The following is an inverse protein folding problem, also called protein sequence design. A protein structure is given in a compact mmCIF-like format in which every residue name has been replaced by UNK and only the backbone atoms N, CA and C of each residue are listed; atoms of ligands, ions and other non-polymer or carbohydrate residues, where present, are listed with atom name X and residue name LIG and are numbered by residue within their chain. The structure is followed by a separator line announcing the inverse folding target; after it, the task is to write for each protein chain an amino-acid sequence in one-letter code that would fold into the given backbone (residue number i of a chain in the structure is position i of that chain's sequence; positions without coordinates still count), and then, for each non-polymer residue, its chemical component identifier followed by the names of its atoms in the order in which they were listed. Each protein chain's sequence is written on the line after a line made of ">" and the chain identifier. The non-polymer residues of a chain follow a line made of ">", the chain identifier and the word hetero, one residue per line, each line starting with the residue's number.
data_IF_173219660118
#
_entry.id   IF_173219660118
#
_cell.length_a   1.000
_cell.length_b   1.000
_cell.length_c   1.000
_cell.angle_alpha   90.00
_cell.angle_beta   90.00
_cell.angle_gamma   90.00
#
_symmetry.space_group_name_H-M   'P 1'
#
loop_
_entity.id
_entity.type
_entity.pdbx_description
1 polymer ?
#
# COMPACT_ATOMS: atom_id res chain seq x y z
N UNK A 1 6.57 -43.90 8.19
CA UNK A 1 7.51 -43.52 7.58
C UNK A 1 7.14 -43.61 6.35
N UNK A 2 7.12 -42.17 5.74
CA UNK A 2 7.39 -41.01 5.24
C UNK A 2 6.22 -39.90 5.39
N UNK A 3 6.42 -38.92 6.45
CA UNK A 3 7.37 -37.46 6.09
C UNK A 3 6.63 -36.43 4.78
N UNK A 4 6.45 -35.91 5.06
CA UNK A 4 5.98 -34.19 4.83
C UNK A 4 6.80 -34.25 3.13
N UNK A 5 5.70 -33.13 2.58
CA UNK A 5 5.81 -31.75 2.33
C UNK A 5 5.18 -31.55 1.12
N UNK A 6 3.92 -30.75 2.33
CA UNK A 6 3.52 -29.34 1.76
C UNK A 6 3.82 -27.98 2.48
N UNK A 7 4.72 -27.56 1.27
CA UNK A 7 5.23 -26.34 1.68
C UNK A 7 3.90 -24.88 1.71
N UNK A 8 4.25 -24.05 2.84
CA UNK A 8 3.11 -23.18 2.98
C UNK A 8 3.18 -22.14 2.06
N UNK A 9 2.69 -21.77 1.38
CA UNK A 9 2.35 -21.01 0.46
C UNK A 9 2.58 -19.15 1.38
N UNK A 10 3.60 -19.09 0.89
CA UNK A 10 4.33 -17.60 1.51
C UNK A 10 3.59 -16.63 0.91
N UNK A 11 2.20 -16.24 1.74
CA UNK A 11 1.45 -14.94 1.76
C UNK A 11 2.27 -13.70 1.73
N UNK A 12 3.01 -13.14 1.44
CA UNK A 12 4.04 -12.06 1.81
C UNK A 12 3.22 -10.77 1.70
N UNK A 13 2.82 -10.68 3.33
CA UNK A 13 1.86 -9.40 3.39
C UNK A 13 2.74 -8.20 3.77
N UNK A 14 3.05 -7.24 2.29
CA UNK A 14 3.80 -5.91 2.35
C UNK A 14 3.58 -5.33 3.58
N UNK A 15 3.85 -5.53 5.20
CA UNK A 15 3.11 -4.65 6.12
C UNK A 15 4.60 -4.01 6.69
N UNK A 16 5.21 -3.14 6.80
CA UNK A 16 5.47 -1.94 7.25
C UNK A 16 5.77 -2.20 8.89
N UNK A 17 5.80 -3.23 9.81
CA UNK A 17 5.57 -3.53 11.09
C UNK A 17 6.65 -2.93 11.77
N UNK A 18 7.81 -1.84 11.20
CA UNK A 18 9.02 -1.58 12.33
C UNK A 18 9.00 0.16 11.95
N UNK A 19 9.53 0.64 12.53
CA UNK A 19 9.69 2.09 12.79
C UNK A 19 10.39 2.48 11.43
N UNK A 20 9.64 3.57 10.66
CA UNK A 20 10.07 4.38 9.60
C UNK A 20 11.72 4.29 10.10
N UNK A 21 12.00 3.52 9.08
CA UNK A 21 13.54 3.65 9.54
C UNK A 21 14.40 5.25 9.31
N UNK A 22 14.72 6.18 10.17
CA UNK A 22 15.13 7.47 10.31
C UNK A 22 16.45 7.67 9.14
N UNK A 23 16.97 6.44 9.56
CA UNK A 23 18.46 6.42 8.92
C UNK A 23 18.69 5.26 7.39
N UNK A 24 17.33 4.84 6.95
CA UNK A 24 17.16 4.30 5.67
C UNK A 24 17.22 4.98 4.61
N UNK A 25 17.27 6.52 4.65
CA UNK A 25 16.96 7.04 2.61
C UNK A 25 18.08 6.79 2.11
N UNK A 26 19.62 6.48 3.21
CA UNK A 26 20.65 5.75 1.78
C UNK A 26 20.92 4.64 1.58
N UNK A 27 19.87 4.13 1.78
CA UNK A 27 19.78 2.27 1.75
C UNK A 27 18.93 1.44 0.78
N UNK A 28 19.87 1.02 -0.14
CA UNK A 28 19.29 0.34 -1.25
C UNK A 28 18.86 -0.85 -0.58
N UNK A 29 17.25 -1.60 -1.10
CA UNK A 29 16.64 -2.80 -0.51
C UNK A 29 16.48 -3.05 -2.17
N UNK A 30 15.97 -4.61 -2.32
CA UNK A 30 15.15 -5.09 -3.42
C UNK A 30 13.83 -5.22 -2.96
N UNK A 31 12.94 -4.89 -3.57
CA UNK A 31 11.78 -4.79 -3.05
C UNK A 31 10.22 -5.37 -3.62
N UNK A 32 10.87 -6.22 -4.80
CA UNK A 32 10.40 -7.04 -5.96
C UNK A 32 11.17 -6.95 -7.03
N UNK A 33 10.32 -7.19 -8.40
CA UNK A 33 10.36 -7.65 -9.78
C UNK A 33 9.87 -6.68 -10.13
N UNK A 34 9.97 -5.81 -11.28
CA UNK A 34 8.98 -5.47 -12.70
C UNK A 34 7.91 -5.76 -13.09
N UNK A 35 7.16 -5.30 -13.42
CA UNK A 35 6.20 -6.05 -14.29
C UNK A 35 6.30 -5.52 -15.53
N UNK A 36 6.15 -6.69 -16.54
CA UNK A 36 6.78 -6.89 -18.07
C UNK A 36 8.73 -7.31 -17.97
N UNK A 37 9.16 -6.53 -17.02
CA UNK A 37 10.60 -6.60 -18.06
C UNK A 37 11.20 -7.88 -16.87
N UNK A 38 10.54 -7.82 -15.26
CA UNK A 38 11.24 -8.91 -14.43
C UNK A 38 12.52 -8.47 -13.87
N UNK A 39 12.64 -7.30 -14.03
CA UNK A 39 13.97 -6.63 -13.34
C UNK A 39 13.65 -6.36 -11.72
N UNK A 40 15.24 -6.47 -10.91
CA UNK A 40 14.50 -6.33 -9.56
C UNK A 40 14.53 -5.14 -9.70
N UNK A 41 13.44 -4.55 -8.62
CA UNK A 41 13.23 -3.19 -8.36
C UNK A 41 14.48 -3.10 -7.01
N UNK A 42 15.07 -2.14 -7.57
CA UNK A 42 16.96 -1.68 -6.15
C UNK A 42 16.23 -0.49 -5.75
N UNK A 43 16.05 -0.08 -4.94
CA UNK A 43 15.86 1.30 -4.56
C UNK A 43 15.57 1.55 -3.14
N UNK A 44 16.23 2.64 -2.96
CA UNK A 44 16.18 3.61 -1.47
C UNK A 44 14.51 3.30 -1.28
N UNK A 45 14.49 3.38 0.37
CA UNK A 45 13.13 3.85 0.80
C UNK A 45 12.52 4.84 0.25
N UNK A 46 13.59 6.07 0.14
CA UNK A 46 12.91 7.56 -0.20
C UNK A 46 12.15 7.04 -1.95
N UNK A 47 13.29 6.82 -2.88
CA UNK A 47 13.29 6.22 -4.16
C UNK A 47 11.78 5.23 -4.38
N UNK A 48 11.62 4.44 -3.81
CA UNK A 48 10.48 3.39 -3.73
C UNK A 48 9.21 4.27 -3.51
N UNK A 49 9.03 5.20 -2.18
CA UNK A 49 8.17 5.87 -1.52
C UNK A 49 7.93 6.45 -2.48
N UNK A 50 8.49 7.56 -3.20
CA UNK A 50 8.45 8.62 -4.09
C UNK A 50 7.97 8.04 -5.80
N UNK A 51 8.03 6.98 -5.70
CA UNK A 51 7.94 5.98 -7.10
C UNK A 51 6.78 5.47 -7.39
N UNK A 52 6.51 4.76 -5.69
CA UNK A 52 5.55 3.48 -6.20
C UNK A 52 4.39 3.88 -4.66
N UNK A 53 4.41 4.82 -3.80
CA UNK A 53 3.28 4.96 -3.08
C UNK A 53 3.35 6.35 -2.53
N UNK A 54 3.75 7.65 -2.67
CA UNK A 54 3.45 9.10 -2.93
C UNK A 54 3.74 9.64 -4.37
N UNK A 55 3.32 8.80 -5.25
CA UNK A 55 3.31 9.32 -6.57
C UNK A 55 2.42 10.37 -7.19
N UNK A 56 1.61 11.20 -6.32
CA UNK A 56 0.84 12.45 -6.55
C UNK A 56 0.59 12.95 -5.09
N UNK A 57 0.51 13.87 -5.12
CA UNK A 57 0.50 14.79 -4.17
C UNK A 57 -1.30 14.67 -3.63
N UNK A 58 -1.78 13.31 -2.91
CA UNK A 58 -2.47 13.16 -2.05
C UNK A 58 -2.84 13.96 -0.94
N UNK A 59 -2.24 14.95 -0.46
CA UNK A 59 -2.64 16.45 0.09
C UNK A 59 -3.80 16.28 -0.25
N UNK A 60 -3.46 17.06 -1.48
CA UNK A 60 -4.60 18.27 -2.24
C UNK A 60 -5.60 17.00 -3.18
N UNK A 61 -5.98 15.82 -2.77
CA UNK A 61 -6.74 15.14 -3.38
C UNK A 61 -7.83 15.55 -3.29
N UNK A 62 -9.22 15.21 -4.14
CA UNK A 62 -10.07 16.29 -4.49
C UNK A 62 -11.19 15.57 -3.51
N UNK A 63 -10.82 14.01 -3.13
CA UNK A 63 -12.03 13.31 -2.43
C UNK A 63 -11.25 12.93 -1.22
N UNK A 64 -11.18 13.17 -0.04
CA UNK A 64 -11.60 11.97 1.06
C UNK A 64 -12.30 11.35 1.60
N UNK A 65 -12.13 10.26 2.05
CA UNK A 65 -12.86 9.40 2.72
C UNK A 65 -12.34 8.36 4.23
N UNK A 66 -13.46 8.45 4.92
CA UNK A 66 -13.12 8.01 6.26
C UNK A 66 -13.99 6.62 6.34
N UNK A 67 -13.11 5.53 6.86
CA UNK A 67 -13.28 3.99 6.84
C UNK A 67 -14.54 3.46 5.68
N UNK A 68 -14.86 4.25 4.42
CA UNK A 68 -15.13 3.48 3.41
C UNK A 68 -13.75 3.96 1.69
N UNK A 69 -13.83 2.68 1.45
CA UNK A 69 -12.91 3.01 -0.06
C UNK A 69 -13.74 3.67 -0.86
N UNK A 70 -13.49 4.45 -1.85
CA UNK A 70 -13.42 5.27 -3.33
C UNK A 70 -12.87 4.95 -4.32
N UNK A 71 -11.72 4.43 -4.17
CA UNK A 71 -10.98 3.31 -5.40
C UNK A 71 -11.52 2.16 -5.11
N UNK A 72 -12.36 1.27 -6.50
CA UNK A 72 -12.63 0.09 -7.03
C UNK A 72 -11.60 -0.38 -7.80
N UNK A 73 -11.08 -1.56 -7.95
CA UNK A 73 -10.11 -2.54 -7.75
C UNK A 73 -10.47 -3.69 -8.40
N UNK A 74 -9.50 -4.63 -9.04
CA UNK A 74 -9.86 -5.84 -9.52
C UNK A 74 -9.80 -6.09 -7.90
N UNK A 75 -9.25 -6.03 -7.04
CA UNK A 75 -8.53 -6.74 -5.79
C UNK A 75 -9.47 -6.22 -4.59
N UNK A 76 -10.30 -6.76 -3.71
CA UNK A 76 -10.74 -6.41 -2.65
C UNK A 76 -9.92 -5.96 -1.64
N UNK A 77 -9.79 -5.14 -0.74
CA UNK A 77 -9.36 -4.38 -0.02
C UNK A 77 -9.19 -5.61 1.32
N UNK A 78 -8.07 -5.91 2.09
CA UNK A 78 -7.75 -7.19 3.46
C UNK A 78 -7.78 -5.72 4.68
N UNK A 79 -7.94 -4.33 4.59
CA UNK A 79 -7.43 -3.62 5.61
C UNK A 79 -8.25 -4.52 7.13
N UNK A 80 -9.45 -4.58 6.91
CA UNK A 80 -9.98 -4.96 7.83
C UNK A 80 -10.06 -6.41 8.38
N UNK A 81 -9.15 -7.15 7.86
CA UNK A 81 -9.14 -8.30 7.87
C UNK A 81 -7.38 -8.68 8.40
N UNK A 82 -6.39 -8.22 8.43
CA UNK A 82 -5.26 -7.62 8.95
C UNK A 82 -5.47 -6.82 9.79
N UNK A 83 -5.88 -5.95 9.73
CA UNK A 83 -6.17 -5.01 10.92
C UNK A 83 -7.98 -4.88 12.04
N UNK A 84 -8.30 -5.70 12.35
CA UNK A 84 -9.95 -5.64 12.79
C UNK A 84 -10.47 -4.53 13.48
N UNK A 85 -9.56 -3.85 13.70
CA UNK A 85 -10.03 -2.82 14.91
C UNK A 85 -9.53 -1.09 14.13
N UNK A 86 -8.87 -1.29 12.89
CA UNK A 86 -8.47 0.17 12.26
C UNK A 86 -9.62 0.76 12.21
N UNK A 87 -9.14 2.10 12.08
CA UNK A 87 -10.05 3.38 11.11
C UNK A 87 -8.95 3.76 10.15
N UNK A 88 -9.43 4.13 9.17
CA UNK A 88 -8.53 4.61 7.44
C UNK A 88 -9.35 5.49 7.39
N UNK A 89 -8.31 6.21 6.38
CA UNK A 89 -8.76 7.59 6.01
C UNK A 89 -7.54 7.37 4.57
N UNK A 90 -8.91 7.47 3.40
CA UNK A 90 -8.38 7.74 1.93
C UNK A 90 -8.22 9.07 1.51
N UNK A 91 -7.35 9.38 0.47
CA UNK A 91 -7.12 10.44 -0.38
C UNK A 91 -7.31 10.24 -1.44
N UNK A 92 -8.64 10.36 -2.67
CA UNK A 92 -8.87 9.84 -3.78
C UNK A 92 -8.28 10.52 -4.94
N UNK A 93 -7.60 10.32 -6.35
CA UNK A 93 -7.67 10.78 -7.07
C UNK A 93 -8.90 10.10 -8.14
N UNK A 94 -9.85 10.48 -8.62
CA UNK A 94 -11.03 10.11 -9.92
C UNK A 94 -10.29 9.50 -10.82
N UNK A 95 -10.36 8.66 -11.17
CA UNK A 95 -10.04 8.50 -12.85
C UNK A 95 -10.96 9.60 -13.78
N UNK A 96 -9.89 9.94 -14.91
CA UNK A 96 -10.11 10.79 -15.97
C UNK A 96 -11.20 10.15 -16.71
N UNK A 97 -11.94 10.83 -17.35
CA UNK A 97 -12.70 10.49 -18.73
C UNK A 97 -11.88 9.78 -19.90
N UNK A 98 -10.87 10.55 -19.85
CA UNK A 98 -9.87 10.56 -21.24
C UNK A 98 -9.50 8.75 -21.09
N UNK A 99 -8.94 8.46 -19.57
CA UNK A 99 -8.62 7.35 -19.41
C UNK A 99 -9.33 6.29 -18.91
N UNK A 100 -11.31 6.34 -19.56
CA UNK A 100 -12.11 5.50 -19.20
C UNK A 100 -12.44 5.19 -17.62
N UNK A 101 -11.67 6.22 -17.09
CA UNK A 101 -11.43 6.33 -15.21
C UNK A 101 -10.67 5.29 -14.94
N UNK A 102 -9.92 4.96 -15.97
CA UNK A 102 -8.73 3.20 -15.69
C UNK A 102 -7.47 4.21 -14.94
N UNK A 103 -7.27 4.95 -14.34
CA UNK A 103 -6.12 6.37 -14.12
C UNK A 103 -6.51 6.81 -13.07
N UNK A 104 -7.44 6.38 -12.26
CA UNK A 104 -7.88 6.81 -10.66
C UNK A 104 -6.20 6.18 -9.54
N UNK A 105 -6.33 7.06 -8.51
CA UNK A 105 -5.00 6.77 -7.46
C UNK A 105 -6.02 6.75 -6.21
N UNK A 106 -5.12 6.34 -5.16
CA UNK A 106 -5.83 6.24 -3.69
C UNK A 106 -4.56 6.13 -2.75
N UNK A 107 -4.54 7.16 -2.18
CA UNK A 107 -3.81 6.95 -0.84
C UNK A 107 -4.20 6.41 0.35
N UNK A 108 -4.02 5.24 0.68
CA UNK A 108 -5.14 5.23 2.27
C UNK A 108 -3.95 4.38 3.40
N UNK A 109 -4.30 6.15 4.23
CA UNK A 109 -3.46 5.80 5.70
C UNK A 109 -4.59 5.34 7.12
N UNK A 110 -4.11 4.34 7.23
CA UNK A 110 -4.44 3.12 8.42
C UNK A 110 -3.79 3.47 9.92
N UNK A 111 -4.99 3.58 10.71
CA UNK A 111 -4.60 3.74 12.16
C UNK A 111 -5.14 2.39 12.95
N UNK A 112 -4.54 2.45 14.18
CA UNK A 112 -5.23 1.29 15.37
C UNK A 112 -4.98 2.12 16.18
N UNK A 113 -6.34 2.23 17.08
CA UNK A 113 -5.94 2.33 18.60
C UNK A 113 -4.83 1.91 19.34
N UNK A 114 -4.07 2.66 20.12
CA UNK A 114 -3.89 2.03 21.03
C UNK A 114 -3.26 3.14 22.33
N UNK A 115 -4.09 3.03 23.50
CA UNK A 115 -4.39 3.45 24.58
C UNK A 115 -5.32 4.66 24.58
N UNK A 116 -5.25 5.64 24.78
CA UNK A 116 -6.05 7.40 23.83
C UNK A 116 -5.53 7.62 22.66
N UNK A 117 -4.80 6.97 22.17
CA UNK A 117 -3.87 7.89 21.28
C UNK A 117 -4.61 6.44 20.19
N UNK A 118 -3.84 7.00 18.25
CA UNK A 118 -3.98 6.33 17.49
C UNK A 118 -2.79 6.39 16.83
N UNK A 119 -2.07 4.70 16.47
CA UNK A 119 -0.43 4.84 16.03
C UNK A 119 -1.27 4.32 14.42
N UNK A 120 -0.49 5.06 13.54
CA UNK A 120 -0.30 4.91 11.94
C UNK A 120 0.22 3.35 12.48
N UNK A 121 -0.72 2.42 11.36
CA UNK A 121 -0.08 1.01 10.85
C UNK A 121 0.33 0.72 9.75
N UNK A 122 -0.09 1.29 8.40
CA UNK A 122 -0.14 1.02 7.74
C UNK A 122 -0.56 2.24 6.31
N UNK A 123 0.56 2.56 5.36
CA UNK A 123 0.68 3.27 4.19
C UNK A 123 -0.18 2.57 3.33
N UNK A 124 -1.07 3.04 2.51
CA UNK A 124 -1.50 2.13 1.02
C UNK A 124 -2.08 2.31 0.28
N UNK A 125 -0.64 2.34 -1.23
CA UNK A 125 -1.21 2.75 -2.53
C UNK A 125 -1.96 1.92 -3.15
N UNK A 126 -2.81 2.66 -3.56
CA UNK A 126 -4.27 1.73 -4.69
C UNK A 126 -4.07 2.63 -6.01
N UNK A 127 -3.93 2.01 -6.87
CA UNK A 127 -4.15 2.82 -8.42
C UNK A 127 -4.57 1.55 -9.06
N UNK A 128 -5.67 2.00 -10.21
CA UNK A 128 -5.88 0.89 -11.67
C UNK A 128 -4.78 0.24 -12.08
N UNK A 129 -5.25 -1.35 -11.75
CA UNK A 129 -4.04 -1.99 -12.92
C UNK A 129 -4.89 -3.13 -13.76
N UNK A 130 -4.41 -3.08 -14.94
CA UNK A 130 -4.92 -4.87 -15.17
C UNK A 130 -4.88 -5.97 -14.61
#
# INVERSE_FOLDING_TARGET
>A
MDSENQSPLRRRSQFIDAELPSSSFKTTYEWGSADGSGDPIRLTFRDYFEKFVYDQDFADAPNVSAGKLLGTGNTPSNILEVYPKASFVEYHYPGTDKNGGMDWKSLVVVFVPSGSDWKLVSIVHGQWTI
#
